data_IF_302210549672
#
_entry.id   IF_302210549672
#
_cell.length_a   1.000
_cell.length_b   1.000
_cell.length_c   1.000
_cell.angle_alpha   90.00
_cell.angle_beta   90.00
_cell.angle_gamma   90.00
#
_symmetry.space_group_name_H-M   'P 1'
#
loop_
_entity.id
_entity.type
_entity.pdbx_description
1 polymer ?
#
# COMPACT_ATOMS: atom_id res chain seq x y z
N UNK A 1 -37.57 -18.63 30.17
CA UNK A 1 -37.35 -19.91 28.77
C UNK A 1 -36.43 -19.29 28.38
N UNK A 2 -34.93 -19.79 28.26
CA UNK A 2 -33.92 -19.90 27.80
C UNK A 2 -33.90 -19.69 26.08
N UNK A 3 -33.69 -18.68 25.72
CA UNK A 3 -33.57 -18.79 23.87
C UNK A 3 -32.35 -19.48 23.83
N UNK A 4 -32.76 -20.67 23.03
CA UNK A 4 -31.21 -21.09 22.61
C UNK A 4 -30.72 -20.15 21.51
N UNK A 5 -29.94 -19.97 21.41
CA UNK A 5 -28.70 -19.29 20.59
C UNK A 5 -28.66 -19.90 19.14
N UNK A 6 -29.40 -19.79 18.14
CA UNK A 6 -29.39 -20.35 16.84
C UNK A 6 -28.58 -20.23 16.11
N UNK A 7 -27.27 -21.26 15.56
CA UNK A 7 -26.44 -20.91 14.71
C UNK A 7 -26.44 -19.61 14.05
N UNK A 8 -25.38 -19.07 14.51
CA UNK A 8 -25.38 -17.65 13.44
C UNK A 8 -24.46 -17.85 12.72
N UNK A 9 -24.51 -19.09 11.65
CA UNK A 9 -23.97 -19.10 10.43
C UNK A 9 -24.21 -18.37 9.43
N UNK A 10 -23.05 -17.84 8.75
CA UNK A 10 -23.64 -17.47 7.39
C UNK A 10 -23.64 -18.06 5.99
N UNK A 11 -24.38 -18.80 5.57
CA UNK A 11 -24.08 -19.59 4.19
C UNK A 11 -24.07 -19.12 3.20
N UNK A 12 -24.33 -17.89 2.84
CA UNK A 12 -24.45 -17.16 1.78
C UNK A 12 -23.30 -17.09 0.92
N UNK A 13 -21.57 -16.79 1.84
CA UNK A 13 -20.97 -16.23 1.64
C UNK A 13 -19.49 -16.60 2.53
N UNK A 14 -18.24 -16.92 2.42
CA UNK A 14 -17.48 -17.02 3.19
C UNK A 14 -16.86 -15.90 3.95
N UNK A 15 -17.09 -14.85 3.30
CA UNK A 15 -16.61 -13.32 3.58
C UNK A 15 -17.88 -11.96 2.88
N UNK A 16 -18.29 -11.06 4.30
CA UNK A 16 -19.04 -10.76 3.73
C UNK A 16 -18.74 -9.73 2.86
N UNK A 17 -19.48 -8.99 1.82
CA UNK A 17 -19.19 -7.74 0.94
C UNK A 17 -18.23 -6.97 1.38
N UNK A 18 -17.75 -6.42 0.81
CA UNK A 18 -16.50 -5.44 0.60
C UNK A 18 -16.90 -4.30 -0.10
N UNK A 19 -17.90 -3.52 0.38
CA UNK A 19 -18.66 -1.91 -0.42
C UNK A 19 -18.35 -1.34 -0.02
N UNK A 20 -17.59 -0.72 1.41
CA UNK A 20 -17.83 0.65 1.87
C UNK A 20 -16.26 0.98 2.10
N UNK A 21 -15.82 2.22 1.33
CA UNK A 21 -14.32 2.83 1.69
C UNK A 21 -14.02 3.27 2.94
N UNK A 22 -15.12 3.22 3.77
CA UNK A 22 -15.03 4.40 4.95
C UNK A 22 -14.67 3.11 6.33
N UNK A 23 -15.37 1.83 6.10
CA UNK A 23 -15.42 0.86 6.51
C UNK A 23 -13.51 0.15 6.50
N UNK A 24 -13.03 0.06 7.46
CA UNK A 24 -11.63 -0.60 7.93
C UNK A 24 -11.05 -2.01 8.43
N UNK A 25 -10.54 -2.47 8.26
CA UNK A 25 -9.55 -3.76 8.96
C UNK A 25 -8.14 -3.21 9.23
N UNK A 26 -7.76 -3.12 10.19
CA UNK A 26 -5.92 -2.59 10.15
C UNK A 26 -5.25 -4.58 10.17
N UNK A 27 -4.83 -4.62 9.23
CA UNK A 27 -3.85 -5.71 9.33
C UNK A 27 -2.62 -5.49 10.45
N UNK A 28 -2.32 -6.82 11.17
CA UNK A 28 -1.53 -7.13 12.37
C UNK A 28 0.19 -6.68 11.86
N UNK A 29 0.72 -5.85 13.18
CA UNK A 29 1.95 -4.96 12.83
C UNK A 29 3.28 -6.39 12.91
N UNK A 30 2.56 -7.42 13.56
CA UNK A 30 3.63 -8.22 13.54
C UNK A 30 2.78 -9.47 13.86
N UNK A 31 2.88 -10.19 12.15
CA UNK A 31 2.51 -11.24 11.78
C UNK A 31 3.54 -12.50 11.59
N UNK A 32 3.43 -13.35 12.68
CA UNK A 32 4.79 -14.78 12.47
C UNK A 32 3.48 -15.73 12.58
N UNK A 33 4.82 -16.59 11.65
CA UNK A 33 4.15 -18.09 11.38
C UNK A 33 5.15 -19.43 11.53
N UNK A 34 4.68 -19.70 12.35
CA UNK A 34 5.41 -21.46 12.75
C UNK A 34 6.16 -21.33 14.32
N UNK A 35 7.22 -21.96 14.15
CA UNK A 35 7.80 -21.67 15.31
C UNK A 35 8.74 -20.88 15.13
N UNK A 36 8.66 -19.93 16.25
CA UNK A 36 10.01 -18.81 16.65
C UNK A 36 10.61 -19.14 17.56
N UNK A 37 11.75 -18.65 16.89
CA UNK A 37 13.04 -19.42 17.99
C UNK A 37 12.72 -17.88 19.09
N UNK A 38 13.06 -18.33 20.56
CA UNK A 38 13.23 -17.23 21.57
C UNK A 38 14.11 -16.33 21.48
N UNK A 39 15.10 -16.51 20.86
CA UNK A 39 16.11 -15.50 20.06
C UNK A 39 15.79 -14.54 18.81
N UNK A 40 14.83 -14.60 18.32
CA UNK A 40 14.06 -14.05 17.40
C UNK A 40 14.16 -12.59 17.88
N UNK A 41 14.54 -11.61 17.46
CA UNK A 41 14.81 -10.03 17.40
C UNK A 41 13.93 -9.02 16.61
N UNK A 42 12.84 -8.76 16.68
CA UNK A 42 12.30 -8.28 15.95
C UNK A 42 13.20 -7.01 15.17
N UNK A 43 14.14 -6.33 15.93
CA UNK A 43 15.12 -4.82 16.11
C UNK A 43 16.15 -5.27 15.06
N UNK A 44 16.47 -7.01 14.59
CA UNK A 44 17.47 -7.41 14.09
C UNK A 44 17.15 -6.72 12.32
N UNK A 45 15.58 -6.57 11.77
CA UNK A 45 15.39 -6.75 10.87
C UNK A 45 14.87 -4.98 10.59
N UNK A 46 14.70 -4.76 9.26
CA UNK A 46 14.41 -3.32 9.08
C UNK A 46 13.09 -3.33 9.63
N UNK A 47 13.13 -1.85 10.39
CA UNK A 47 11.74 -0.82 10.75
C UNK A 47 11.61 0.35 10.15
N UNK A 48 10.44 0.48 9.69
CA UNK A 48 10.28 1.93 9.11
C UNK A 48 9.87 3.35 10.18
N UNK A 49 10.68 3.89 10.07
CA UNK A 49 10.92 5.48 11.27
C UNK A 49 9.99 6.22 10.63
N UNK A 50 10.05 6.66 9.49
CA UNK A 50 9.23 7.62 8.85
C UNK A 50 8.48 7.37 7.37
N UNK A 51 7.92 7.68 6.54
CA UNK A 51 7.25 7.62 5.31
C UNK A 51 6.87 9.02 5.27
N UNK A 52 7.65 9.66 3.71
CA UNK A 52 7.43 10.74 2.77
C UNK A 52 6.57 10.88 1.57
N UNK A 53 5.63 11.21 1.68
CA UNK A 53 5.18 10.77 -0.03
C UNK A 53 5.23 12.20 -0.96
N UNK A 54 6.01 12.93 -0.73
CA UNK A 54 5.92 14.49 -1.82
C UNK A 54 4.62 14.83 -1.97
N UNK A 55 3.78 15.12 -1.11
CA UNK A 55 2.18 15.51 -1.28
C UNK A 55 1.86 16.34 -1.27
N UNK A 56 2.28 17.85 -0.82
CA UNK A 56 2.39 19.01 -0.96
C UNK A 56 1.88 19.41 -2.62
N UNK A 57 1.30 20.74 -2.64
CA UNK A 57 0.38 20.52 -3.91
C UNK A 57 1.76 21.13 -4.77
N UNK A 58 2.85 21.87 -4.64
CA UNK A 58 3.49 22.14 -5.63
C UNK A 58 4.19 21.09 -5.54
N UNK A 59 4.80 19.87 -5.08
CA UNK A 59 5.39 18.76 -5.65
C UNK A 59 5.30 17.94 -6.37
N UNK A 60 5.95 17.72 -7.72
CA UNK A 60 5.91 17.07 -8.15
C UNK A 60 4.93 15.89 -8.49
N UNK A 61 4.04 15.48 -7.31
CA UNK A 61 3.72 14.23 -7.74
C UNK A 61 2.32 14.54 -8.17
N UNK A 62 1.60 15.93 -7.32
CA UNK A 62 0.19 16.06 -7.63
C UNK A 62 0.17 16.96 -8.20
N UNK A 63 1.41 18.25 -9.30
CA UNK A 63 1.19 18.46 -10.33
C UNK A 63 1.28 17.59 -11.30
N UNK A 64 1.97 16.64 -11.64
CA UNK A 64 2.81 15.63 -12.65
C UNK A 64 0.79 14.58 -12.75
N UNK A 65 0.26 15.05 -11.57
CA UNK A 65 -1.03 13.99 -11.72
C UNK A 65 -2.18 15.06 -12.17
N UNK A 66 -2.04 15.97 -12.16
CA UNK A 66 -3.09 17.12 -12.05
C UNK A 66 -4.23 16.99 -10.81
N UNK A 67 -3.63 16.58 -9.90
CA UNK A 67 -4.29 16.71 -8.26
C UNK A 67 -3.83 18.20 -7.87
N UNK A 68 -2.92 18.89 -7.80
CA UNK A 68 -2.84 19.99 -7.17
C UNK A 68 -3.92 21.12 -7.22
N UNK A 69 -5.16 20.79 -7.41
CA UNK A 69 -6.25 21.44 -7.55
C UNK A 69 -7.11 21.03 -6.07
N UNK A 70 -7.00 19.90 -6.12
CA UNK A 70 -7.58 19.61 -5.28
C UNK A 70 -7.49 20.27 -3.81
N UNK A 71 -8.36 20.68 -2.13
CA UNK A 71 -8.25 21.36 -1.64
C UNK A 71 -7.88 20.23 -0.13
N UNK A 72 -7.05 19.29 -0.72
CA UNK A 72 -6.78 18.07 0.31
C UNK A 72 -5.48 18.22 0.58
N UNK A 73 -5.13 17.72 1.59
CA UNK A 73 -3.31 17.95 2.48
C UNK A 73 -3.12 16.31 2.29
N UNK A 74 -4.06 15.46 2.33
CA UNK A 74 -3.04 13.70 1.45
C UNK A 74 -2.48 13.89 0.27
N UNK A 75 -2.05 12.49 0.00
CA UNK A 75 -1.51 12.82 -1.82
C UNK A 75 -2.85 11.63 -1.90
N UNK A 76 -2.76 12.54 -3.18
CA UNK A 76 -4.18 12.31 -4.51
C UNK A 76 -3.09 11.82 -5.86
N UNK A 77 -2.87 11.02 -6.45
CA UNK A 77 -2.56 10.24 -7.72
C UNK A 77 -3.47 9.80 -8.41
N UNK A 78 -3.33 9.44 -9.81
CA UNK A 78 -4.17 9.08 -10.81
C UNK A 78 -3.45 7.51 -11.08
N UNK A 79 -4.57 6.37 -11.42
CA UNK A 79 -3.92 5.11 -12.08
C UNK A 79 -3.11 5.16 -13.01
N UNK A 80 -2.33 4.05 -13.23
CA UNK A 80 -1.48 3.74 -14.11
C UNK A 80 0.00 4.68 -14.80
N UNK A 81 -0.24 5.74 -13.45
CA UNK A 81 1.15 7.08 -13.28
C UNK A 81 1.64 6.41 -12.34
N UNK A 82 2.98 6.96 -12.36
CA UNK A 82 4.01 6.52 -11.71
C UNK A 82 4.23 7.97 -10.53
N UNK A 83 4.07 7.83 -9.39
CA UNK A 83 4.73 8.52 -8.23
C UNK A 83 5.66 8.34 -7.13
N UNK A 84 6.42 9.59 -6.18
CA UNK A 84 7.43 8.82 -5.60
C UNK A 84 7.15 9.01 -3.94
N UNK A 85 8.09 7.94 -3.42
CA UNK A 85 7.76 8.12 -1.82
C UNK A 85 9.43 7.77 -1.80
N UNK A 86 9.22 7.87 -0.45
CA UNK A 86 10.56 7.98 0.15
C UNK A 86 9.97 7.27 1.94
N UNK A 87 10.94 6.33 2.11
CA UNK A 87 10.68 5.31 3.02
C UNK A 87 12.19 5.21 4.36
N UNK A 88 11.83 5.92 5.07
CA UNK A 88 12.98 5.70 6.59
C UNK A 88 12.84 4.49 7.20
N UNK A 89 14.39 4.20 7.50
CA UNK A 89 14.45 3.07 8.35
C UNK A 89 15.16 3.41 9.38
N UNK A 90 15.28 1.94 10.20
CA UNK A 90 16.20 2.09 10.98
C UNK A 90 17.44 2.11 11.11
N UNK A 91 18.20 1.52 9.76
CA UNK A 91 19.04 1.37 9.57
C UNK A 91 19.28 1.48 7.57
N UNK A 92 20.90 1.17 7.14
CA UNK A 92 20.50 1.43 5.60
C UNK A 92 19.98 0.26 5.40
N UNK A 93 19.06 0.19 4.20
CA UNK A 93 18.57 -0.88 3.20
C UNK A 93 19.52 -1.56 2.46
N UNK A 94 19.81 -2.92 2.09
CA UNK A 94 20.44 -3.48 2.03
C UNK A 94 19.78 -5.08 1.20
N UNK A 95 20.19 -4.87 -0.46
CA UNK A 95 19.20 -5.91 -0.92
C UNK A 95 19.42 -7.23 -1.15
N UNK A 96 21.02 -7.64 -0.36
CA UNK A 96 21.29 -8.91 -0.42
C UNK A 96 20.59 -9.49 1.00
N UNK A 97 19.99 -9.09 1.89
CA UNK A 97 19.00 -9.33 2.76
C UNK A 97 17.84 -8.98 3.04
N UNK A 98 17.54 -8.02 3.06
CA UNK A 98 16.49 -7.50 3.04
C UNK A 98 15.18 -7.27 1.81
N UNK A 99 13.88 -7.70 2.50
CA UNK A 99 13.32 -7.90 1.81
C UNK A 99 11.98 -7.01 2.30
N UNK A 100 11.00 -6.01 1.90
CA UNK A 100 10.18 -5.65 1.90
C UNK A 100 9.27 -5.06 0.60
N UNK A 101 8.31 -4.39 0.72
CA UNK A 101 6.88 -4.31 0.08
C UNK A 101 6.21 -2.95 0.55
N UNK A 102 5.51 -2.60 -0.55
CA UNK A 102 4.61 -1.44 -0.23
C UNK A 102 3.04 -2.32 -0.25
N UNK A 103 2.07 -1.75 0.39
CA UNK A 103 0.67 -2.62 0.04
C UNK A 103 -0.09 -1.29 0.75
N UNK A 104 -1.25 -1.58 -0.42
CA UNK A 104 -2.48 -0.89 -0.52
C UNK A 104 -3.50 -1.47 -0.18
N UNK A 105 -4.15 -1.20 0.61
CA UNK A 105 -5.68 -1.59 1.58
C UNK A 105 -6.75 -0.73 1.53
N UNK A 106 -8.09 -1.33 0.69
CA UNK A 106 -9.47 -0.38 0.68
C UNK A 106 -10.52 -1.62 1.13
N UNK A 107 -11.31 -1.02 2.34
CA UNK A 107 -12.68 -0.97 2.65
C UNK A 107 -11.72 -2.48 4.10
N UNK A 108 -13.27 -3.01 4.32
CA UNK A 108 -13.20 -4.29 6.20
C UNK A 108 -12.75 -5.31 5.39
N UNK A 109 -12.96 -5.75 4.22
CA UNK A 109 -12.46 -7.44 3.68
C UNK A 109 -11.53 -7.49 2.66
N UNK A 110 -10.35 -6.61 3.06
CA UNK A 110 -9.66 -6.64 1.45
C UNK A 110 -9.23 -7.99 1.00
N UNK A 111 -9.28 -8.59 -0.49
CA UNK A 111 -8.57 -9.69 -0.80
C UNK A 111 -8.02 -8.94 -2.24
N UNK A 112 -6.67 -9.76 -2.18
CA UNK A 112 -5.68 -9.60 -3.33
C UNK A 112 -6.21 -10.10 -4.72
N UNK A 113 -6.98 -11.02 -5.13
CA UNK A 113 -7.67 -11.54 -5.91
C UNK A 113 -9.24 -10.97 -6.44
N UNK A 114 -9.65 -9.34 -5.38
CA UNK A 114 -10.44 -8.64 -5.96
C UNK A 114 -9.73 -7.41 -6.24
N UNK A 115 -8.27 -7.14 -6.04
CA UNK A 115 -8.07 -5.51 -6.28
C UNK A 115 -7.92 -4.98 -4.51
N UNK A 116 -8.43 -5.00 -3.43
CA UNK A 116 -8.82 -4.83 -2.44
C UNK A 116 -7.62 -4.93 -1.46
N UNK A 117 -6.80 -5.58 -1.69
CA UNK A 117 -5.54 -5.47 -0.85
C UNK A 117 -4.25 -5.72 -2.05
N UNK A 118 -3.41 -5.14 -2.15
CA UNK A 118 -2.47 -4.69 -3.51
C UNK A 118 -1.25 -4.84 -2.71
N UNK A 119 -0.44 -5.92 -2.54
CA UNK A 119 0.90 -6.02 -2.76
C UNK A 119 1.72 -5.55 -3.17
N UNK A 120 2.53 -3.87 -3.19
CA UNK A 120 3.00 -3.85 -4.65
C UNK A 120 4.83 -3.90 -4.93
N UNK A 121 5.10 -5.25 -5.28
CA UNK A 121 6.37 -5.84 -5.44
C UNK A 121 7.66 -4.92 -5.32
N UNK A 122 8.92 -4.55 -5.28
CA UNK A 122 9.58 -4.28 -5.25
C UNK A 122 10.53 -4.72 -6.82
N UNK A 123 10.49 -4.09 -7.64
CA UNK A 123 10.80 -4.83 -9.00
C UNK A 123 12.23 -3.93 -9.88
N UNK A 124 13.06 -4.68 -10.16
CA UNK A 124 14.49 -3.76 -11.57
C UNK A 124 13.78 -2.50 -11.90
N UNK A 125 12.54 -3.32 -12.99
CA UNK A 125 12.49 -2.22 -14.00
C UNK A 125 10.68 -2.12 -13.65
N UNK A 126 9.73 -1.16 -14.17
CA UNK A 126 8.13 -1.00 -13.70
C UNK A 126 8.04 -1.25 -15.65
N UNK A 127 6.32 -2.39 -15.05
CA UNK A 127 6.28 -3.19 -16.06
C UNK A 127 4.68 -2.06 -16.67
N UNK A 128 4.20 -1.78 -18.08
CA UNK A 128 3.12 -1.26 -18.39
C UNK A 128 2.19 -2.04 -17.93
N UNK A 129 1.35 -1.06 -17.10
CA UNK A 129 -0.33 -1.45 -16.66
C UNK A 129 0.17 -2.52 -15.39
N UNK A 130 1.01 -2.47 -14.81
CA UNK A 130 1.45 -3.47 -13.37
C UNK A 130 1.46 -2.27 -12.08
N UNK A 131 1.01 -2.89 -10.78
CA UNK A 131 1.83 -2.60 -9.85
C UNK A 131 3.27 -2.65 -9.23
N UNK A 132 4.28 -1.91 -9.18
CA UNK A 132 5.40 -2.58 -8.89
C UNK A 132 6.20 -0.79 -8.10
N UNK A 133 7.20 -1.38 -7.35
CA UNK A 133 7.83 -0.45 -6.88
C UNK A 133 9.62 0.03 -7.57
N UNK A 134 10.33 0.83 -8.39
CA UNK A 134 11.19 0.93 -8.18
C UNK A 134 12.29 1.84 -7.05
N UNK A 135 13.54 1.02 -6.48
CA UNK A 135 14.48 2.34 -6.16
C UNK A 135 14.90 2.55 -6.68
N UNK A 136 14.75 4.17 -6.68
CA UNK A 136 15.33 4.87 -7.98
C UNK A 136 16.65 5.96 -7.17
N UNK A 137 16.55 5.80 -5.80
CA UNK A 137 17.92 6.25 -4.83
C UNK A 137 17.58 5.47 -3.17
N UNK A 138 19.06 5.29 -2.77
CA UNK A 138 19.41 5.20 -1.62
C UNK A 138 20.50 6.15 -0.89
N UNK A 139 20.10 7.01 0.07
CA UNK A 139 20.97 7.67 0.89
C UNK A 139 20.89 7.11 2.28
N UNK A 140 21.80 7.09 2.84
CA UNK A 140 21.84 6.84 4.18
C UNK A 140 20.76 5.73 4.67
N UNK A 141 19.94 6.03 5.48
CA UNK A 141 18.61 4.80 5.50
C UNK A 141 17.34 5.22 4.89
N UNK A 142 17.51 5.96 4.19
CA UNK A 142 16.42 6.42 3.07
C UNK A 142 16.37 5.70 1.70
N UNK A 143 14.85 4.65 1.43
CA UNK A 143 15.02 4.43 0.21
C UNK A 143 13.67 5.15 -0.69
N UNK A 144 14.28 5.88 -1.92
CA UNK A 144 13.39 6.36 -2.82
C UNK A 144 12.86 5.68 -3.36
N UNK A 145 11.84 5.52 -3.89
CA UNK A 145 10.96 4.82 -4.40
C UNK A 145 9.93 5.14 -5.96
N UNK A 146 10.32 4.56 -6.74
CA UNK A 146 8.99 5.26 -7.98
C UNK A 146 7.73 4.20 -8.16
N UNK A 147 6.84 4.07 -7.81
CA UNK A 147 5.26 3.52 -7.23
C UNK A 147 4.59 3.61 -8.29
N UNK A 148 4.28 2.21 -9.53
CA UNK A 148 3.27 2.97 -10.47
C UNK A 148 2.36 1.64 -9.77
N UNK A 149 0.93 2.37 -10.13
CA UNK A 149 -0.27 1.59 -10.10
C UNK A 149 -0.63 0.78 -11.24
N UNK A 150 -1.74 0.14 -11.75
CA UNK A 150 -2.47 -0.68 -12.37
C UNK A 150 -3.13 0.80 -13.43
N UNK A 151 -2.75 0.85 -14.20
CA UNK A 151 -4.31 1.30 -15.22
C UNK A 151 -5.69 0.87 -14.74
N UNK A 152 -5.79 -0.23 -13.72
CA UNK A 152 -7.42 -0.68 -13.89
C UNK A 152 -7.69 -0.63 -12.55
N UNK A 153 -6.55 0.00 -11.40
CA UNK A 153 -6.69 0.08 -10.33
C UNK A 153 -7.78 0.20 -9.64
N UNK A 154 -8.13 0.12 -9.15
CA UNK A 154 -10.12 0.38 -7.78
C UNK A 154 -9.77 1.85 -7.83
N UNK A 155 -10.65 2.80 -7.95
CA UNK A 155 -10.81 4.11 -7.65
C UNK A 155 -10.96 4.25 -6.58
N UNK A 156 -10.40 5.14 -4.94
CA UNK A 156 -10.83 5.38 -3.84
C UNK A 156 -9.82 6.21 -3.36
N UNK A 157 -9.95 5.84 -1.49
CA UNK A 157 -8.62 6.05 -0.48
C UNK A 157 -8.32 4.79 0.01
N UNK A 158 -7.10 4.68 -0.67
CA UNK A 158 -6.12 3.70 0.07
C UNK A 158 -5.58 3.75 1.40
N UNK A 159 -5.32 2.83 2.50
CA UNK A 159 -4.60 2.66 3.55
C UNK A 159 -3.37 2.11 3.18
N UNK A 160 -2.30 2.94 3.33
CA UNK A 160 -0.73 2.52 3.02
C UNK A 160 -0.14 1.76 4.11
N UNK A 161 0.70 0.50 3.98
CA UNK A 161 1.49 0.09 4.98
C UNK A 161 2.60 -0.30 4.42
N UNK A 162 3.90 -0.14 4.95
CA UNK A 162 5.05 -1.15 4.66
C UNK A 162 5.55 -2.31 4.83
N UNK A 163 5.59 -3.35 4.64
CA UNK A 163 5.87 -4.72 5.23
C UNK A 163 7.14 -5.47 4.29
N UNK A 164 7.35 -5.55 5.71
CA UNK A 164 9.04 -5.92 5.97
C UNK A 164 9.10 -7.76 6.02
N UNK A 165 9.39 -8.46 5.04
CA UNK A 165 9.69 -9.35 5.27
C UNK A 165 10.59 -10.43 6.05
N UNK A 166 10.19 -11.34 6.80
CA UNK A 166 11.42 -12.26 8.05
C UNK A 166 11.41 -13.46 7.47
N UNK A 167 11.95 -14.29 8.10
CA UNK A 167 11.98 -16.01 7.62
C UNK A 167 10.77 -16.62 8.74
N UNK A 168 9.98 -15.23 9.37
CA UNK A 168 9.29 -16.19 10.38
C UNK A 168 7.89 -15.49 10.15
N UNK A 169 7.73 -14.38 9.23
CA UNK A 169 6.72 -14.23 9.04
C UNK A 169 7.05 -12.09 8.57
N UNK A 170 5.56 -11.22 8.63
CA UNK A 170 5.70 -10.35 8.42
C UNK A 170 6.16 -9.15 9.66
N UNK A 171 6.74 -8.12 9.34
CA UNK A 171 6.92 -6.98 10.16
C UNK A 171 5.93 -5.76 9.30
N UNK A 172 5.05 -5.29 9.42
CA UNK A 172 4.33 -4.08 9.17
C UNK A 172 4.04 -2.40 9.86
N UNK A 173 4.07 -1.82 9.42
CA UNK A 173 4.20 -0.29 9.64
C UNK A 173 2.37 -0.62 10.89
N UNK A 174 2.40 0.29 11.78
CA UNK A 174 0.94 0.61 12.04
C UNK A 174 0.00 1.50 11.24
N UNK A 175 -1.46 1.60 11.32
CA UNK A 175 -2.02 2.23 10.92
C UNK A 175 -1.60 3.91 10.41
N UNK A 176 -1.38 4.47 9.83
CA UNK A 176 -0.87 5.91 9.68
C UNK A 176 -2.05 7.19 8.83
N UNK A 177 -3.22 7.51 9.59
CA UNK A 177 -3.77 8.17 7.98
C UNK A 177 -3.31 8.91 7.72
N UNK A 178 -2.32 9.52 7.87
CA UNK A 178 -1.54 11.13 6.89
C UNK A 178 -0.90 10.26 6.31
N UNK A 179 -1.00 8.65 5.96
CA UNK A 179 -0.21 7.93 4.79
C UNK A 179 -1.53 7.87 3.71
N UNK A 180 -2.60 7.90 3.94
CA UNK A 180 -4.06 7.67 3.32
C UNK A 180 -3.53 8.24 1.73
N UNK A 181 -3.66 7.31 1.31
CA UNK A 181 -3.29 7.72 -0.54
C UNK A 181 -4.55 7.90 -1.63
N UNK A 182 -5.36 8.85 -1.87
CA UNK A 182 -6.39 8.70 -2.86
C UNK A 182 -5.50 8.16 -4.20
N UNK A 183 -6.81 7.17 -4.72
CA UNK A 183 -5.82 6.83 -6.54
C UNK A 183 -7.59 7.10 -7.40
N UNK A 184 -7.23 8.14 -8.35
CA UNK A 184 -8.78 8.26 -9.15
C UNK A 184 -8.29 8.08 -10.33
N UNK A 185 -9.41 7.92 -11.31
CA UNK A 185 -9.19 7.89 -12.77
C UNK A 185 -7.94 8.66 -13.33
N UNK A 186 -7.57 7.95 -14.63
CA UNK A 186 -6.51 8.30 -15.11
C UNK A 186 -6.62 8.93 -16.63
N UNK A 187 -7.61 10.44 -16.78
CA UNK A 187 -7.36 10.58 -18.51
C UNK A 187 -6.85 10.93 -19.51
N UNK A 188 -4.96 11.12 -18.44
CA UNK A 188 -3.60 11.07 -18.99
C UNK A 188 -2.89 9.95 -19.22
N UNK A 189 -3.72 8.92 -19.06
CA UNK A 189 -2.94 7.46 -19.11
C UNK A 189 -3.92 6.41 -20.63
N UNK A 190 -3.00 6.40 -21.21
CA UNK A 190 -3.34 5.50 -22.30
C UNK A 190 -3.85 4.20 -22.17
N UNK A 191 -3.45 3.93 -20.82
CA UNK A 191 -4.08 2.26 -20.87
C UNK A 191 -5.43 2.47 -20.22
N UNK A 192 -5.65 4.00 -19.43
CA UNK A 192 -6.86 4.23 -18.57
C UNK A 192 -8.15 3.80 -19.72
N UNK A 193 -8.95 3.04 -18.93
CA UNK A 193 -10.59 3.33 -20.09
C UNK A 193 -11.52 4.69 -19.91
N UNK A 194 -10.94 5.41 -19.46
CA UNK A 194 -10.96 7.14 -19.80
C UNK A 194 -10.15 7.80 -20.27
N UNK A 195 -9.01 7.51 -20.56
CA UNK A 195 -8.06 8.15 -21.88
C UNK A 195 -9.11 8.98 -22.67
N UNK A 196 -8.23 10.20 -22.47
CA UNK A 196 -8.64 11.15 -23.71
C UNK A 196 -7.42 12.27 -24.41
N UNK A 197 -7.38 11.52 -25.73
CA UNK A 197 -6.57 12.28 -26.34
C UNK A 197 -5.94 13.53 -26.67
N UNK A 198 -7.25 14.63 -26.00
CA UNK A 198 -7.03 15.75 -26.36
C UNK A 198 -7.81 16.53 -25.09
#
# INVERSE_FOLDING_TARGET
>A
MSESSGTAFGGRRAIPPNTSNAAENDPPTVELQGLVPRGFNPQDYLNVTNVHLFKERWDSNKVDHHTDKYSNDKLIVRRGQSFYIQIDFNRPYDPTRDLFRVEYVIGLYPQENKGTYIPVPLVSELQSGKWGAKVVMREDRSVRLSVQSSADCIVGKFRMYVAVWTPYGVIRTSRNPETDTYILFNPWCEEDAVYLEN
#
